data_IF_469159070523
#
_entry.id   IF_469159070523
#
_cell.length_a   1.000
_cell.length_b   1.000
_cell.length_c   1.000
_cell.angle_alpha   90.00
_cell.angle_beta   90.00
_cell.angle_gamma   90.00
#
_symmetry.space_group_name_H-M   'P 1'
#
loop_
_entity.id
_entity.type
_entity.pdbx_description
1 polymer ?
#
# COMPACT_ATOMS: atom_id res chain seq x y z
N UNK A 1 17.40 4.10 -1.99
CA UNK A 1 17.59 4.59 -3.38
C UNK A 1 16.14 5.60 -3.42
N UNK A 2 16.49 6.77 -3.94
CA UNK A 2 15.44 7.59 -4.52
C UNK A 2 14.44 7.43 -5.36
N UNK A 3 13.25 7.17 -5.14
CA UNK A 3 12.33 6.51 -6.23
C UNK A 3 11.14 8.09 -6.19
N UNK A 4 11.26 8.40 -7.81
CA UNK A 4 10.16 9.27 -8.21
C UNK A 4 9.14 9.12 -8.85
N UNK A 5 7.89 9.59 -9.00
CA UNK A 5 6.54 9.45 -9.83
C UNK A 5 6.67 10.52 -10.94
N UNK A 6 6.41 10.13 -12.13
CA UNK A 6 6.37 11.55 -13.08
C UNK A 6 4.68 11.84 -13.12
N UNK A 7 4.52 13.12 -13.01
CA UNK A 7 3.11 13.47 -13.24
C UNK A 7 3.03 14.32 -14.35
N UNK A 8 3.71 14.60 -15.17
CA UNK A 8 3.86 15.01 -16.83
C UNK A 8 2.90 14.25 -17.64
N UNK A 9 2.54 14.90 -18.57
CA UNK A 9 2.20 14.42 -19.41
C UNK A 9 3.06 12.84 -20.74
N UNK A 10 4.38 13.55 -20.95
CA UNK A 10 4.83 12.72 -21.28
C UNK A 10 6.43 13.40 -21.68
N UNK A 11 7.32 12.32 -21.35
CA UNK A 11 8.78 12.96 -21.80
C UNK A 11 9.28 11.68 -22.49
N UNK A 12 9.89 12.09 -23.47
CA UNK A 12 11.27 11.35 -24.09
C UNK A 12 12.44 11.19 -23.50
N UNK A 13 13.04 10.22 -22.14
CA UNK A 13 14.37 10.24 -22.08
C UNK A 13 15.66 10.06 -23.08
N UNK A 14 16.29 10.39 -23.06
CA UNK A 14 17.66 10.78 -24.11
C UNK A 14 18.23 9.01 -24.22
N UNK A 15 18.49 8.69 -22.77
CA UNK A 15 19.63 8.21 -22.16
C UNK A 15 19.29 6.21 -22.30
N UNK A 16 17.82 6.24 -23.27
CA UNK A 16 17.48 4.90 -23.35
C UNK A 16 15.87 4.82 -24.51
N UNK A 17 15.50 5.64 -24.95
CA UNK A 17 14.63 5.66 -25.58
C UNK A 17 13.54 5.32 -24.80
N UNK A 18 13.32 5.60 -23.33
CA UNK A 18 11.86 5.61 -22.55
C UNK A 18 11.42 6.21 -22.84
N UNK A 19 9.84 6.34 -23.12
CA UNK A 19 8.67 7.22 -22.77
C UNK A 19 8.84 6.72 -21.25
N UNK A 20 8.62 8.11 -20.81
CA UNK A 20 7.93 8.07 -19.58
C UNK A 20 6.34 9.12 -19.50
N UNK A 21 5.26 8.30 -19.01
CA UNK A 21 3.88 8.88 -18.92
C UNK A 21 3.50 8.66 -17.62
N UNK A 22 2.26 9.69 -17.75
CA UNK A 22 1.77 9.80 -16.36
C UNK A 22 1.75 8.99 -15.66
N UNK A 23 2.06 8.92 -14.04
CA UNK A 23 1.96 7.74 -13.76
C UNK A 23 3.32 6.33 -13.22
N UNK A 24 4.38 6.86 -14.23
CA UNK A 24 5.47 6.01 -14.33
C UNK A 24 6.68 5.85 -13.34
N UNK A 25 7.21 4.85 -12.87
CA UNK A 25 8.25 5.44 -11.81
C UNK A 25 9.59 5.65 -12.14
N UNK A 26 10.17 6.45 -11.18
CA UNK A 26 11.62 6.97 -12.00
C UNK A 26 12.24 6.69 -10.86
N UNK A 27 13.19 5.75 -11.04
CA UNK A 27 14.64 5.33 -9.83
C UNK A 27 15.77 5.95 -10.78
N UNK A 28 16.10 6.52 -9.12
CA UNK A 28 17.60 7.30 -9.32
C UNK A 28 17.32 8.38 -10.69
N UNK A 29 16.95 9.46 -10.70
CA UNK A 29 17.07 10.73 -11.42
C UNK A 29 18.47 10.89 -11.67
N UNK A 30 18.96 11.28 -12.48
CA UNK A 30 20.34 11.93 -12.53
C UNK A 30 19.90 13.23 -11.91
N UNK A 31 20.93 13.93 -11.58
CA UNK A 31 21.04 15.88 -11.19
C UNK A 31 20.44 16.57 -12.29
N UNK A 32 21.34 15.97 -13.35
CA UNK A 32 20.51 16.51 -14.85
C UNK A 32 18.79 16.65 -15.33
N UNK A 33 18.32 15.50 -14.77
CA UNK A 33 17.49 15.19 -15.31
C UNK A 33 15.96 15.84 -13.74
N UNK A 34 16.69 15.83 -12.87
CA UNK A 34 16.05 17.31 -11.20
C UNK A 34 16.15 17.81 -12.01
N UNK A 35 17.36 18.42 -12.52
CA UNK A 35 17.23 20.06 -12.77
C UNK A 35 16.20 20.47 -14.34
N UNK A 36 15.95 19.32 -15.15
CA UNK A 36 15.21 19.54 -16.56
C UNK A 36 13.73 19.15 -16.33
N UNK A 37 13.34 18.23 -15.25
CA UNK A 37 12.08 17.85 -15.24
C UNK A 37 11.82 17.36 -13.59
N UNK A 38 12.43 17.86 -12.59
CA UNK A 38 12.07 17.74 -10.83
C UNK A 38 11.21 18.45 -10.57
N UNK A 39 10.44 19.26 -11.38
CA UNK A 39 8.80 19.52 -10.75
C UNK A 39 8.21 19.00 -11.36
N UNK A 40 8.31 17.55 -12.57
CA UNK A 40 7.34 16.77 -12.76
C UNK A 40 7.67 15.55 -12.13
N UNK A 41 8.62 16.00 -11.27
CA UNK A 41 8.45 14.09 -10.42
C UNK A 41 8.30 14.58 -9.03
N UNK A 42 7.08 13.83 -8.27
CA UNK A 42 6.76 13.65 -6.92
C UNK A 42 8.00 12.52 -6.19
N UNK A 43 8.64 12.79 -5.25
CA UNK A 43 8.97 11.97 -4.30
C UNK A 43 8.35 10.83 -3.84
N UNK A 44 8.80 9.67 -4.00
CA UNK A 44 7.77 8.67 -3.85
C UNK A 44 8.89 8.07 -2.87
N UNK A 45 8.58 8.28 -1.07
CA UNK A 45 9.11 6.80 -0.51
C UNK A 45 9.15 5.10 -0.93
N UNK A 46 9.92 4.88 -0.95
CA UNK A 46 10.12 3.33 -1.36
C UNK A 46 10.99 2.33 -0.21
N UNK A 47 11.70 3.50 0.83
CA UNK A 47 12.38 2.99 2.07
C UNK A 47 11.96 2.25 2.92
N UNK A 48 10.80 1.89 3.07
CA UNK A 48 9.96 1.57 4.50
C UNK A 48 8.60 1.66 5.03
N UNK A 49 8.03 0.70 4.52
CA UNK A 49 6.52 -0.13 5.61
C UNK A 49 5.76 1.63 6.02
N UNK A 50 5.06 1.84 4.90
CA UNK A 50 4.04 2.43 5.23
C UNK A 50 2.97 2.35 4.73
N UNK A 51 1.94 1.37 4.85
CA UNK A 51 0.50 1.73 3.58
C UNK A 51 -0.26 2.77 4.47
N UNK A 52 0.38 4.37 4.00
CA UNK A 52 -0.62 5.60 3.66
C UNK A 52 -1.64 5.22 3.46
N UNK A 53 -2.74 4.34 4.04
CA UNK A 53 -3.99 4.69 4.34
C UNK A 53 -4.17 6.01 4.89
N UNK A 54 -4.26 6.98 3.89
CA UNK A 54 -4.77 8.42 3.62
C UNK A 54 -6.47 7.82 4.70
N UNK A 55 -6.69 7.76 5.29
CA UNK A 55 -8.28 6.84 6.08
C UNK A 55 -8.34 7.29 7.25
N UNK A 56 -8.37 8.29 7.51
CA UNK A 56 -9.63 8.24 8.77
C UNK A 56 -8.88 7.52 10.01
N UNK A 57 -7.72 8.21 10.82
CA UNK A 57 -7.75 7.70 12.32
C UNK A 57 -8.01 6.27 12.75
N UNK A 58 -7.81 5.39 12.00
CA UNK A 58 -8.64 3.86 12.36
C UNK A 58 -7.06 3.49 13.33
N UNK A 59 -7.21 2.39 14.01
CA UNK A 59 -6.12 1.43 14.42
C UNK A 59 -5.47 1.12 13.81
N UNK A 60 -3.85 0.77 13.80
CA UNK A 60 -3.75 -0.10 12.52
C UNK A 60 -4.20 -1.41 13.03
N UNK A 61 -3.75 -2.39 12.15
CA UNK A 61 -4.35 -3.31 12.24
C UNK A 61 -3.14 -4.45 13.10
N UNK A 62 -3.67 -5.43 13.84
CA UNK A 62 -2.50 -6.24 14.54
C UNK A 62 -1.30 -6.93 13.63
N UNK A 63 -1.97 -7.27 12.63
CA UNK A 63 -1.47 -7.94 12.20
C UNK A 63 -1.99 -7.77 10.51
N UNK A 64 -0.85 -7.71 9.33
CA UNK A 64 -1.63 -7.50 7.79
C UNK A 64 -3.16 -8.54 7.59
N UNK A 65 -3.71 -9.03 7.48
CA UNK A 65 -4.76 -9.73 6.42
C UNK A 65 -4.35 -10.67 5.28
N UNK A 66 -3.83 -9.64 4.81
CA UNK A 66 -4.08 -9.98 3.08
C UNK A 66 -1.89 -10.83 3.04
N UNK A 67 -1.41 -10.45 3.50
CA UNK A 67 0.20 -11.05 3.31
C UNK A 67 -0.18 -12.38 4.73
N UNK A 68 -1.27 -13.05 4.89
CA UNK A 68 -1.68 -14.57 5.51
C UNK A 68 -2.42 -15.06 4.83
N UNK A 69 -2.80 -16.29 4.27
CA UNK A 69 -3.37 -17.22 4.52
C UNK A 69 -4.64 -17.13 5.27
N UNK A 70 -5.51 -17.31 4.60
CA UNK A 70 -7.37 -17.28 5.27
C UNK A 70 -7.10 -18.44 6.29
N UNK A 71 -6.48 -19.56 6.66
CA UNK A 71 -6.54 -20.66 7.63
C UNK A 71 -5.71 -19.95 8.99
N UNK A 72 -4.55 -19.23 8.47
CA UNK A 72 -3.70 -18.72 9.21
C UNK A 72 -4.41 -17.50 9.67
N UNK A 73 -4.81 -16.44 9.40
CA UNK A 73 -6.03 -15.55 9.93
C UNK A 73 -7.14 -16.22 10.55
N UNK A 74 -7.49 -17.26 10.31
CA UNK A 74 -8.61 -17.81 11.25
C UNK A 74 -8.02 -18.01 12.54
N UNK A 75 -6.50 -18.98 12.49
CA UNK A 75 -6.04 -19.50 13.37
C UNK A 75 -5.26 -17.90 14.64
N UNK A 76 -5.55 -17.25 13.60
CA UNK A 76 -4.93 -15.88 14.55
C UNK A 76 -6.19 -15.61 15.47
N UNK A 77 -7.17 -15.55 15.25
CA UNK A 77 -8.45 -15.37 15.07
C UNK A 77 -9.05 -16.07 16.67
N UNK A 78 -8.79 -17.11 16.17
CA UNK A 78 -9.29 -18.00 17.55
C UNK A 78 -8.58 -17.85 18.56
N UNK A 79 -7.16 -17.85 18.36
CA UNK A 79 -6.24 -18.48 19.48
C UNK A 79 -6.15 -16.76 20.20
N UNK A 80 -6.32 -15.63 19.79
CA UNK A 80 -5.79 -14.47 20.32
C UNK A 80 -7.59 -13.36 20.44
N UNK A 81 -8.06 -12.89 21.78
CA UNK A 81 -8.80 -12.12 21.96
C UNK A 81 -8.98 -10.29 21.45
N UNK A 82 -8.94 -10.30 20.22
CA UNK A 82 -9.07 -9.24 19.49
C UNK A 82 -9.70 -8.16 20.24
N UNK A 83 -9.39 -6.81 20.00
CA UNK A 83 -10.82 -6.16 20.37
C UNK A 83 -11.70 -5.73 19.56
N UNK A 84 -12.76 -5.08 19.55
CA UNK A 84 -13.80 -4.58 18.20
C UNK A 84 -12.63 -3.91 17.32
N UNK A 85 -12.36 -2.48 18.05
CA UNK A 85 -11.56 -1.83 17.22
C UNK A 85 -10.38 -2.16 16.52
N UNK A 86 -9.95 -3.29 16.64
CA UNK A 86 -8.60 -4.22 15.96
C UNK A 86 -9.29 -5.46 15.15
N UNK A 87 -10.37 -5.68 15.17
CA UNK A 87 -11.33 -6.23 14.28
C UNK A 87 -12.11 -4.98 13.39
N UNK A 88 -12.19 -4.20 13.02
CA UNK A 88 -11.96 -3.51 12.52
C UNK A 88 -11.45 -2.59 11.72
N UNK A 89 -9.98 -2.80 12.29
CA UNK A 89 -9.11 -2.21 11.87
C UNK A 89 -8.39 -3.58 10.36
N UNK A 90 -8.59 -4.84 11.33
CA UNK A 90 -8.21 -5.68 10.16
C UNK A 90 -9.43 -6.08 8.67
N UNK A 91 -10.66 -5.68 9.42
CA UNK A 91 -11.67 -5.95 8.47
C UNK A 91 -11.11 -4.87 6.91
N UNK A 92 -10.80 -3.65 7.66
CA UNK A 92 -10.88 -2.73 6.77
C UNK A 92 -9.35 -2.95 5.75
N UNK A 93 -8.46 -3.21 6.45
CA UNK A 93 -7.22 -3.44 5.63
C UNK A 93 -7.37 -4.68 4.96
N UNK A 94 -8.20 -6.00 4.73
CA UNK A 94 -8.59 -6.79 3.86
C UNK A 94 -9.34 -6.27 3.07
N UNK A 95 -10.42 -5.54 3.30
CA UNK A 95 -11.33 -5.10 2.47
C UNK A 95 -10.27 -3.96 1.51
N UNK A 96 -8.89 -3.41 1.84
CA UNK A 96 -8.24 -2.73 0.81
C UNK A 96 -7.48 -3.04 0.10
N UNK A 97 -7.12 -4.44 0.60
CA UNK A 97 -6.15 -5.11 -0.37
C UNK A 97 -6.29 -6.00 -0.91
N UNK A 98 -6.82 -7.37 -0.72
CA UNK A 98 -7.18 -8.41 -1.54
C UNK A 98 -8.65 -8.84 -1.76
N UNK A 99 -9.29 -8.32 -0.66
CA UNK A 99 -11.18 -8.62 -0.28
C UNK A 99 -11.45 -9.65 -0.24
N UNK A 100 -11.00 -10.32 0.16
CA UNK A 100 -11.16 -12.12 0.04
C UNK A 100 -12.20 -12.32 0.68
N UNK A 101 -13.27 -12.46 0.12
CA UNK A 101 -14.79 -12.64 1.19
C UNK A 101 -14.53 -13.70 2.32
N UNK A 102 -14.00 -14.92 2.11
CA UNK A 102 -13.68 -15.50 2.61
C UNK A 102 -12.70 -15.52 3.81
N UNK A 103 -11.85 -14.12 4.82
CA UNK A 103 -11.43 -13.67 5.20
C UNK A 103 -12.10 -12.82 6.00
N UNK A 104 -12.84 -11.79 4.67
CA UNK A 104 -13.70 -10.90 5.49
C UNK A 104 -15.13 -11.53 6.43
N UNK A 105 -15.62 -12.91 6.07
CA UNK A 105 -16.47 -13.45 6.74
C UNK A 105 -16.24 -14.13 7.77
N UNK A 106 -14.73 -14.46 8.02
CA UNK A 106 -13.97 -14.65 9.37
C UNK A 106 -13.52 -13.71 10.21
N UNK A 107 -13.52 -12.65 9.98
CA UNK A 107 -13.41 -11.40 10.88
C UNK A 107 -14.86 -10.88 11.49
N UNK A 108 -15.37 -10.68 10.47
CA UNK A 108 -17.10 -10.54 10.62
C UNK A 108 -17.85 -11.09 11.31
N UNK A 109 -17.41 -12.80 11.59
CA UNK A 109 -18.21 -14.19 12.48
C UNK A 109 -17.05 -13.48 13.56
N UNK A 110 -16.24 -12.99 14.31
CA UNK A 110 -15.52 -12.89 15.48
C UNK A 110 -16.37 -11.64 16.48
N UNK A 111 -16.93 -10.85 15.08
CA UNK A 111 -17.36 -9.46 16.08
C UNK A 111 -18.91 -9.25 16.20
N UNK A 112 -19.41 -10.84 15.63
CA UNK A 112 -20.52 -11.01 16.22
C UNK A 112 -20.58 -12.39 17.41
N UNK A 113 -20.07 -12.99 17.61
CA UNK A 113 -19.33 -13.46 18.88
C UNK A 113 -19.35 -12.97 20.11
#
# INVERSE_FOLDING_TARGET
MATYRFTGTRLVRDSGQTTLTEGDLVEDPTDAELDAFGDLLTPVDTTGGGSDVDGAGGIEPPFDPTGVTVATLRSNLDDNDYSPAELDALHAAEEAGESRETALDAIDAEREG
#
